data_IF_082473018443
#
_entry.id   IF_082473018443
#
_cell.length_a   1.000
_cell.length_b   1.000
_cell.length_c   1.000
_cell.angle_alpha   90.00
_cell.angle_beta   90.00
_cell.angle_gamma   90.00
#
_symmetry.space_group_name_H-M   'P 1'
#
loop_
_entity.id
_entity.type
_entity.pdbx_description
1 polymer ?
#
# COMPACT_ATOMS: atom_id res chain seq x y z
N UNK A 1 17.31 -1.97 18.40
CA UNK A 1 16.76 -0.78 17.11
C UNK A 1 15.36 -1.52 16.57
N UNK A 2 14.76 -0.38 16.60
CA UNK A 2 13.21 -0.76 16.12
C UNK A 2 13.32 0.18 15.06
N UNK A 3 13.03 -0.07 13.86
CA UNK A 3 12.83 0.81 12.59
C UNK A 3 11.71 -0.31 12.05
N UNK A 4 10.52 0.46 12.28
CA UNK A 4 9.45 0.60 11.27
C UNK A 4 8.23 -0.36 11.76
N UNK A 5 7.55 0.26 12.18
CA UNK A 5 6.30 -0.22 12.97
C UNK A 5 4.68 -0.57 12.14
N UNK A 6 5.24 -0.36 11.22
CA UNK A 6 4.13 -0.23 9.74
C UNK A 6 4.45 -0.73 8.56
N UNK A 7 3.61 -1.98 7.85
CA UNK A 7 3.74 -2.28 6.49
C UNK A 7 3.82 -1.23 5.43
N UNK A 8 4.89 -1.34 4.58
CA UNK A 8 5.09 -0.55 3.40
C UNK A 8 5.41 -1.17 1.94
N UNK A 9 5.24 -0.58 1.03
CA UNK A 9 5.28 -1.51 -0.41
C UNK A 9 5.61 -0.16 -0.80
N UNK A 10 6.87 -0.06 -2.01
CA UNK A 10 7.15 0.94 -2.84
C UNK A 10 6.97 0.71 -4.32
N UNK A 11 6.91 1.49 -5.39
CA UNK A 11 7.69 1.35 -7.10
C UNK A 11 6.17 0.71 -7.66
N UNK A 12 5.02 0.79 -6.67
CA UNK A 12 3.90 0.57 -7.77
C UNK A 12 3.48 1.34 -9.02
N UNK A 13 3.19 0.56 -9.64
CA UNK A 13 2.92 1.59 -11.16
C UNK A 13 1.92 1.76 -11.50
N UNK A 14 1.70 3.43 -11.60
CA UNK A 14 0.45 3.96 -11.53
C UNK A 14 -0.60 4.25 -9.98
N UNK A 15 0.18 3.73 -9.21
CA UNK A 15 -0.33 3.80 -7.62
C UNK A 15 -1.45 5.06 -7.64
N UNK A 16 -1.32 6.19 -7.88
CA UNK A 16 -1.53 7.56 -7.45
C UNK A 16 -2.71 7.86 -8.53
N UNK A 17 -3.00 6.73 -9.83
CA UNK A 17 -3.98 7.27 -10.93
C UNK A 17 -5.13 5.84 -10.85
N UNK A 18 -4.40 4.57 -9.64
CA UNK A 18 -5.95 3.84 -9.09
C UNK A 18 -5.93 4.27 -8.19
N UNK A 19 -5.01 4.75 -7.45
CA UNK A 19 -5.96 5.27 -5.78
C UNK A 19 -6.15 6.80 -5.79
N UNK A 20 -7.66 6.31 -5.06
CA UNK A 20 -8.25 8.06 -5.34
C UNK A 20 -8.77 8.69 -3.67
N UNK A 21 -8.47 9.30 -3.76
CA UNK A 21 -8.99 10.04 -2.21
C UNK A 21 -10.30 9.45 -1.68
N UNK A 22 -9.50 9.34 -0.41
CA UNK A 22 -10.93 8.46 0.24
C UNK A 22 -11.21 7.33 -0.04
N UNK A 23 -10.61 6.40 -1.07
CA UNK A 23 -10.64 4.81 -0.98
C UNK A 23 -9.70 4.33 -0.43
N UNK A 24 -10.21 3.33 0.68
CA UNK A 24 -9.77 2.01 1.21
C UNK A 24 -8.68 1.03 0.62
N UNK A 25 -7.62 1.13 1.61
CA UNK A 25 -6.90 0.35 0.69
C UNK A 25 -5.95 -1.05 1.36
N UNK A 26 -6.12 -1.94 1.66
CA UNK A 26 -4.95 -2.91 2.23
C UNK A 26 -3.16 -2.98 1.83
N UNK A 27 -2.26 -2.71 2.72
CA UNK A 27 -0.97 -3.12 2.11
C UNK A 27 -0.82 -4.23 3.05
N UNK A 28 -0.43 -5.29 2.11
CA UNK A 28 0.68 -6.65 2.38
C UNK A 28 2.12 -6.24 2.34
N UNK A 29 2.53 -5.98 3.06
CA UNK A 29 4.13 -5.28 3.36
C UNK A 29 4.60 -6.67 3.16
N UNK A 30 4.66 -7.73 3.22
CA UNK A 30 5.52 -9.07 3.13
C UNK A 30 5.80 -9.23 1.96
N UNK A 31 4.42 -9.19 1.13
CA UNK A 31 4.11 -10.01 -0.26
C UNK A 31 4.23 -9.15 -1.44
N UNK A 32 4.43 -7.99 -0.62
CA UNK A 32 4.56 -6.73 -1.80
C UNK A 32 3.77 -6.14 -2.79
N UNK A 33 2.90 -6.45 -2.65
CA UNK A 33 1.22 -5.81 -2.81
C UNK A 33 0.11 -5.27 -2.08
N UNK A 34 -0.47 -4.12 -2.70
CA UNK A 34 -1.61 -3.44 -1.84
C UNK A 34 -3.04 -3.67 -2.73
N UNK A 35 -4.21 -4.02 -2.28
CA UNK A 35 -5.48 -4.41 -2.08
C UNK A 35 -5.78 -3.04 -2.03
N UNK A 36 -7.09 -2.87 -3.02
CA UNK A 36 -8.11 -1.94 -3.14
C UNK A 36 -9.33 -2.92 -2.42
N UNK A 37 -10.11 -2.16 -1.30
CA UNK A 37 -11.42 -2.89 -0.54
C UNK A 37 -12.30 -2.01 -1.21
N UNK A 38 -13.65 -2.67 -1.19
CA UNK A 38 -14.68 -2.07 -1.51
C UNK A 38 -15.62 -0.82 -0.47
#
# INVERSE_FOLDING_TARGET
MSSSSLPAVVGVENATRLIRDGQRIRVHGTDGYVEILP
#
